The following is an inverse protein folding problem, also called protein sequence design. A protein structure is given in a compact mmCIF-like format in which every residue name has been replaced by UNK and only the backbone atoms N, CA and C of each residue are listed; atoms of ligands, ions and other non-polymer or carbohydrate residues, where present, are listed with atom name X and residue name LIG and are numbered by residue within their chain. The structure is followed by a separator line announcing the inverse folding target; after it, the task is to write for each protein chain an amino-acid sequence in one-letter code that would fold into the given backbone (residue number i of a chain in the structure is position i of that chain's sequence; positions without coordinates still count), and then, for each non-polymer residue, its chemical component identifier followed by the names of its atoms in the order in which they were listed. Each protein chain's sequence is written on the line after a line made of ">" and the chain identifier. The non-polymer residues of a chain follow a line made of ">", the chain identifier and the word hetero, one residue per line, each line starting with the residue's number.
data_IF_174415680282
#
_entry.id   IF_174415680282
#
_cell.length_a   1.000
_cell.length_b   1.000
_cell.length_c   1.000
_cell.angle_alpha   90.00
_cell.angle_beta   90.00
_cell.angle_gamma   90.00
#
_symmetry.space_group_name_H-M   'P 1'
#
loop_
_entity.id
_entity.type
_entity.pdbx_description
1 polymer ?
#
# COMPACT_ATOMS: atom_id res chain seq x y z
N UNK A 1 14.09 42.64 -16.50
CA UNK A 1 14.86 41.24 -15.22
C UNK A 1 13.52 40.93 -13.83
N UNK A 2 12.88 41.76 -13.01
CA UNK A 2 12.22 41.53 -12.02
C UNK A 2 10.82 40.13 -12.85
N UNK A 3 10.49 40.57 -14.09
CA UNK A 3 9.43 39.96 -14.79
C UNK A 3 9.75 38.48 -15.51
N UNK A 4 11.13 38.54 -15.34
CA UNK A 4 11.60 36.90 -15.76
C UNK A 4 11.42 36.02 -14.92
N UNK A 5 12.20 36.49 -13.73
CA UNK A 5 12.58 35.98 -12.23
C UNK A 5 10.73 35.63 -11.85
N UNK A 6 10.15 36.37 -11.60
CA UNK A 6 8.70 36.42 -11.53
C UNK A 6 8.04 34.98 -12.21
N UNK A 7 8.44 34.78 -13.64
CA UNK A 7 7.52 33.65 -14.41
C UNK A 7 8.24 32.12 -13.98
N UNK A 8 9.78 32.55 -13.81
CA UNK A 8 10.79 31.56 -13.87
C UNK A 8 10.19 30.70 -12.62
N UNK A 9 10.00 31.53 -11.67
CA UNK A 9 9.74 30.99 -10.04
C UNK A 9 8.11 30.71 -9.97
N UNK A 10 7.53 31.29 -10.68
CA UNK A 10 6.06 30.92 -10.83
C UNK A 10 5.84 29.07 -11.00
N UNK A 11 6.87 28.86 -12.60
CA UNK A 11 6.72 27.72 -12.94
C UNK A 11 7.63 26.84 -12.17
N UNK A 12 8.77 26.72 -11.52
CA UNK A 12 9.29 25.79 -10.97
C UNK A 12 8.29 25.05 -9.54
N UNK A 13 7.88 27.11 -9.06
CA UNK A 13 6.52 26.27 -7.68
C UNK A 13 5.26 25.21 -8.64
N UNK A 14 4.80 25.61 -9.56
CA UNK A 14 3.93 25.07 -10.33
C UNK A 14 4.44 23.73 -10.94
N UNK A 15 5.68 22.74 -11.20
CA UNK A 15 6.22 21.68 -11.57
C UNK A 15 6.04 21.18 -10.04
N UNK A 16 7.11 21.49 -8.67
CA UNK A 16 7.03 20.84 -7.56
C UNK A 16 6.04 20.84 -7.13
N UNK A 17 4.51 21.81 -7.16
CA UNK A 17 3.09 21.54 -6.60
C UNK A 17 2.61 20.37 -7.64
N UNK A 18 2.94 19.99 -8.73
CA UNK A 18 2.40 18.52 -9.44
C UNK A 18 2.99 17.72 -9.19
N UNK A 19 4.84 17.44 -8.52
CA UNK A 19 5.37 16.38 -8.41
C UNK A 19 4.85 16.36 -7.05
N UNK A 20 4.47 17.33 -5.87
CA UNK A 20 4.08 16.97 -4.59
C UNK A 20 2.60 16.16 -4.57
N UNK A 21 2.11 16.85 -5.41
CA UNK A 21 0.77 16.42 -5.00
C UNK A 21 0.73 14.19 -5.96
N UNK A 22 1.70 14.01 -6.91
CA UNK A 22 1.60 12.60 -7.01
C UNK A 22 2.46 11.93 -6.54
N UNK A 23 3.72 12.89 -5.67
CA UNK A 23 4.50 12.10 -4.53
C UNK A 23 3.51 12.24 -3.10
N UNK A 24 2.32 12.52 -2.96
CA UNK A 24 0.95 12.68 -1.90
C UNK A 24 0.17 11.75 -2.29
N UNK A 25 -0.18 11.19 -3.66
CA UNK A 25 -0.88 9.86 -3.91
C UNK A 25 -0.33 8.46 -3.96
N UNK A 26 0.81 8.42 -4.07
CA UNK A 26 1.95 7.48 -4.02
C UNK A 26 2.32 7.38 -2.22
N UNK A 27 2.20 8.24 -1.68
CA UNK A 27 2.15 8.05 0.13
C UNK A 27 0.80 7.72 0.49
N UNK A 28 -0.21 8.09 -0.03
CA UNK A 28 -1.50 7.54 0.61
C UNK A 28 -1.63 5.93 0.32
N UNK A 29 -1.02 5.43 -1.04
CA UNK A 29 -1.55 4.29 -1.40
C UNK A 29 -0.39 3.13 -0.62
N UNK A 30 0.89 3.77 -0.69
CA UNK A 30 1.63 2.77 0.34
C UNK A 30 1.12 2.70 1.97
N UNK A 31 1.08 3.70 2.33
CA UNK A 31 0.76 3.72 3.31
C UNK A 31 -1.35 2.99 3.71
N UNK A 32 -1.84 2.90 2.88
CA UNK A 32 -3.02 1.72 3.04
C UNK A 32 -2.44 -0.01 2.92
N UNK A 33 -1.63 0.35 2.31
CA UNK A 33 -0.51 -1.30 1.74
C UNK A 33 0.00 -1.69 3.42
N UNK A 34 0.66 -0.50 4.10
CA UNK A 34 1.41 -0.56 5.28
C UNK A 34 0.38 -0.86 6.44
N UNK A 35 -0.62 -0.31 6.49
CA UNK A 35 -1.36 -0.33 7.17
C UNK A 35 -2.31 -1.66 7.28
N UNK A 36 -2.52 -2.35 6.13
CA UNK A 36 -2.82 -3.98 5.82
C UNK A 36 -1.74 -4.50 6.43
N UNK A 37 -0.76 -4.70 5.99
CA UNK A 37 0.52 -5.45 7.00
C UNK A 37 0.48 -5.62 7.71
N UNK A 38 0.58 -4.69 8.70
CA UNK A 38 0.39 -4.10 10.23
C UNK A 38 -0.92 -4.84 10.46
N UNK A 39 -1.89 -4.87 10.16
CA UNK A 39 -2.90 -5.69 10.99
C UNK A 39 -2.79 -7.08 11.08
N UNK A 40 -2.26 -7.73 9.52
CA UNK A 40 -2.25 -9.24 9.02
C UNK A 40 -1.06 -9.60 9.86
N UNK A 41 0.08 -8.56 10.36
CA UNK A 41 1.09 -9.65 11.40
C UNK A 41 0.42 -9.79 12.84
N UNK A 42 -0.11 -8.44 13.00
CA UNK A 42 -1.30 -8.81 14.58
C UNK A 42 -1.96 -10.29 14.42
N UNK A 43 -2.80 -9.93 13.44
CA UNK A 43 -3.77 -11.24 13.53
C UNK A 43 -3.17 -12.23 13.32
N UNK A 44 -1.59 -12.47 12.58
CA UNK A 44 -0.84 -13.89 12.84
C UNK A 44 -0.27 -13.73 14.23
N UNK A 45 0.27 -12.73 15.12
CA UNK A 45 0.48 -13.02 16.14
C UNK A 45 -0.46 -13.38 17.69
N UNK A 46 -1.67 -12.91 16.93
CA UNK A 46 -2.80 -13.31 18.32
C UNK A 46 -3.09 -14.72 17.53
N UNK A 47 -3.16 -15.71 16.36
CA UNK A 47 -3.32 -16.98 15.96
C UNK A 47 -1.99 -17.81 16.77
N UNK A 48 -0.79 -17.05 16.69
CA UNK A 48 0.31 -17.72 16.99
C UNK A 48 0.36 -17.64 18.53
N UNK A 49 0.13 -16.90 19.14
CA UNK A 49 -0.17 -17.26 21.07
C UNK A 49 -1.17 -18.08 21.21
N UNK A 50 -2.81 -18.02 20.54
CA UNK A 50 -3.83 -18.69 21.13
C UNK A 50 -3.36 -20.14 20.24
N UNK A 51 -2.97 -20.44 19.37
CA UNK A 51 -2.85 -21.84 18.89
C UNK A 51 -1.06 -22.65 19.86
N UNK A 52 -0.05 -21.43 20.43
CA UNK A 52 0.36 -22.21 21.78
C UNK A 52 0.03 -22.34 22.79
N UNK A 53 -1.03 -21.10 23.23
CA UNK A 53 -1.80 -21.76 24.70
C UNK A 53 -2.85 -22.67 24.63
N UNK A 54 -3.38 -23.24 23.50
CA UNK A 54 -4.10 -24.11 23.36
C UNK A 54 -3.48 -25.64 23.08
N UNK A 55 -1.96 -25.44 23.02
CA UNK A 55 -1.04 -26.89 22.42
C UNK A 55 -0.65 -27.23 24.18
N UNK A 56 -0.16 -26.27 24.33
CA UNK A 56 0.18 -26.53 25.88
C UNK A 56 -1.36 -26.65 27.17
N UNK A 57 -1.99 -26.29 27.02
CA UNK A 57 -3.38 -26.78 27.62
C UNK A 57 -3.74 -27.84 27.50
N UNK A 58 -3.60 -28.43 25.96
CA UNK A 58 -3.60 -29.84 25.27
C UNK A 58 -2.54 -30.75 26.30
N UNK A 59 -1.77 -30.83 26.35
CA UNK A 59 -0.74 -31.66 26.89
C UNK A 59 -1.45 -31.45 28.70
N UNK A 60 -1.49 -30.14 29.23
CA UNK A 60 -2.16 -30.04 31.05
C UNK A 60 -3.01 -31.21 30.92
N UNK A 61 -4.22 -30.86 30.02
CA UNK A 61 -5.40 -31.40 29.71
C UNK A 61 -5.17 -33.03 30.07
N UNK A 62 -4.45 -33.31 28.82
CA UNK A 62 -3.85 -35.07 28.97
C UNK A 62 -3.49 -35.37 30.68
N UNK A 63 -2.00 -34.63 31.13
CA UNK A 63 -1.39 -34.72 32.07
C UNK A 63 -2.41 -34.64 33.70
N UNK A 64 -3.42 -33.86 33.47
CA UNK A 64 -4.00 -33.92 34.98
C UNK A 64 -5.37 -34.99 34.38
N UNK A 65 -6.05 -35.67 33.33
CA UNK A 65 -6.58 -36.78 33.31
C UNK A 65 -5.66 -38.07 33.12
N UNK A 66 -4.91 -37.90 33.57
CA UNK A 66 -3.43 -39.22 34.16
C UNK A 66 -3.66 -39.38 35.91
N UNK A 67 -3.30 -37.85 35.99
CA UNK A 67 -3.52 -37.26 37.38
C UNK A 67 -4.74 -38.14 38.51
N UNK A 68 -5.73 -38.00 37.73
CA UNK A 68 -6.96 -38.55 38.63
C UNK A 68 -7.48 -39.40 38.14
N UNK A 69 -6.93 -40.57 36.97
CA UNK A 69 -7.04 -41.48 36.35
C UNK A 69 -6.03 -42.29 37.51
N UNK A 70 -5.20 -42.30 38.35
CA UNK A 70 -4.08 -42.90 38.46
C UNK A 70 -4.41 -42.91 39.85
N UNK A 71 -4.30 -44.12 40.16
CA UNK A 71 -4.66 -44.39 42.11
C UNK A 71 -3.04 -43.82 42.89
N UNK A 72 -1.94 -44.13 42.36
CA UNK A 72 -0.74 -42.87 42.66
C UNK A 72 0.34 -42.46 41.83
N UNK A 73 -0.26 -41.69 41.77
CA UNK A 73 -0.05 -40.81 40.17
C UNK A 73 1.79 -40.24 40.43
N UNK A 74 2.71 -40.35 39.59
CA UNK A 74 4.40 -40.00 40.25
C UNK A 74 3.77 -38.54 40.49
N UNK A 75 5.10 -38.10 41.62
CA UNK A 75 5.05 -36.81 41.95
C UNK A 75 5.34 -35.83 40.86
N UNK A 76 5.94 -36.21 39.62
CA UNK A 76 6.83 -35.50 38.86
C UNK A 76 5.56 -35.15 37.86
N UNK A 77 4.61 -35.94 37.77
CA UNK A 77 3.25 -35.36 36.72
C UNK A 77 2.60 -34.03 37.10
N UNK A 78 2.44 -34.15 39.19
CA UNK A 78 2.09 -32.37 39.35
C UNK A 78 2.81 -31.16 38.89
N UNK A 79 3.99 -31.42 39.18
CA UNK A 79 4.95 -30.11 38.76
C UNK A 79 4.98 -30.02 37.23
N UNK A 80 4.59 -30.99 36.79
CA UNK A 80 4.26 -31.32 34.82
C UNK A 80 2.82 -30.12 34.14
N UNK A 81 2.10 -30.59 35.41
CA UNK A 81 1.10 -29.79 35.60
C UNK A 81 0.90 -28.33 35.78
N UNK A 82 1.79 -28.37 36.44
CA UNK A 82 1.70 -26.82 37.00
C UNK A 82 2.65 -25.94 35.97
N UNK A 83 3.98 -26.42 35.74
CA UNK A 83 4.40 -26.13 34.46
C UNK A 83 4.10 -25.49 33.28
N UNK A 84 2.97 -26.15 32.92
CA UNK A 84 2.32 -26.05 31.91
C UNK A 84 0.95 -25.45 31.28
N UNK A 85 0.36 -25.35 32.68
CA UNK A 85 -0.37 -24.21 33.31
C UNK A 85 0.12 -22.78 33.31
N UNK A 86 1.30 -22.66 33.79
CA UNK A 86 2.04 -21.49 33.39
C UNK A 86 2.15 -21.03 32.08
N UNK A 87 2.90 -21.91 31.40
CA UNK A 87 2.99 -21.91 30.23
C UNK A 87 2.02 -21.35 29.34
N UNK A 88 0.76 -22.11 29.56
CA UNK A 88 0.14 -21.72 28.69
C UNK A 88 -0.87 -20.39 28.72
N UNK A 89 -0.58 -19.73 30.38
CA UNK A 89 -1.22 -18.29 30.92
C UNK A 89 -0.69 -17.34 30.48
N UNK A 90 0.60 -17.29 29.97
CA UNK A 90 1.60 -16.57 29.80
C UNK A 90 1.50 -16.78 27.70
N UNK A 91 0.95 -17.60 27.50
CA UNK A 91 0.44 -17.75 25.96
C UNK A 91 -1.00 -16.62 25.92
N UNK A 92 -1.60 -17.18 26.83
CA UNK A 92 -3.07 -16.66 26.63
C UNK A 92 -2.93 -14.92 27.13
N UNK A 93 -1.77 -14.49 27.64
CA UNK A 93 -1.45 -13.42 28.46
C UNK A 93 -1.16 -12.57 27.08
N UNK A 94 -0.32 -13.01 26.65
CA UNK A 94 0.41 -12.04 25.28
C UNK A 94 -1.18 -12.08 23.75
N UNK A 95 -1.39 -13.23 24.02
CA UNK A 95 -2.70 -13.44 22.75
C UNK A 95 -3.79 -12.34 23.27
N UNK A 96 -4.24 -12.24 24.32
CA UNK A 96 -5.02 -11.09 24.85
C UNK A 96 -4.71 -9.52 24.72
N UNK A 97 -3.26 -9.34 25.05
CA UNK A 97 -2.66 -8.06 24.56
C UNK A 97 -2.61 -7.85 23.08
N UNK A 98 -2.58 -8.84 22.14
CA UNK A 98 -2.20 -8.71 20.40
C UNK A 98 -3.85 -8.35 20.19
N UNK A 99 -4.69 -9.21 20.93
CA UNK A 99 -6.19 -8.46 20.51
C UNK A 99 -6.97 -7.33 20.64
N UNK A 100 -6.61 -6.91 21.81
CA UNK A 100 -6.48 -5.42 22.29
C UNK A 100 -5.68 -4.42 21.15
N UNK A 101 -4.75 -4.61 21.04
CA UNK A 101 -4.29 -3.64 19.29
C UNK A 101 -4.98 -4.09 18.22
N UNK A 102 -5.09 -5.41 17.94
CA UNK A 102 -5.88 -5.51 16.96
C UNK A 102 -7.32 -5.17 16.59
N UNK A 103 -7.90 -5.06 17.89
CA UNK A 103 -9.03 -4.12 17.83
C UNK A 103 -8.91 -2.82 18.03
N UNK A 104 -8.04 -2.05 18.25
CA UNK A 104 -7.36 -0.47 17.44
C UNK A 104 -7.52 -0.48 16.54
N UNK A 105 -7.02 -1.55 15.51
CA UNK A 105 -6.57 -1.46 14.39
C UNK A 105 -8.14 -1.79 13.48
N UNK A 106 -8.68 -2.62 14.14
CA UNK A 106 -10.56 -2.96 13.62
C UNK A 106 -11.48 -3.36 14.30
N UNK A 107 -12.35 -2.70 14.03
CA UNK A 107 -13.34 -2.69 14.97
C UNK A 107 -14.29 -4.15 14.53
N UNK A 108 -14.32 -5.16 15.73
CA UNK A 108 -14.68 -6.60 15.05
C UNK A 108 -15.68 -6.97 16.33
N UNK A 109 -16.82 -7.36 16.29
CA UNK A 109 -17.84 -7.27 17.47
C UNK A 109 -17.88 -8.98 17.14
N UNK A 110 -17.48 -9.57 16.23
CA UNK A 110 -17.79 -11.30 16.38
C UNK A 110 -16.58 -11.39 17.39
N UNK A 111 -15.05 -10.72 16.74
CA UNK A 111 -14.28 -11.09 18.12
C UNK A 111 -14.31 -10.58 19.17
N UNK A 112 -14.78 -9.62 19.76
CA UNK A 112 -14.87 -9.27 21.08
C UNK A 112 -16.26 -10.77 21.78
N UNK A 113 -16.93 -10.90 21.09
CA UNK A 113 -17.78 -11.90 21.53
C UNK A 113 -17.12 -13.30 21.95
N UNK A 114 -16.69 -13.90 20.90
CA UNK A 114 -15.64 -14.80 20.81
C UNK A 114 -14.14 -14.70 22.34
N UNK A 115 -13.83 -13.56 22.02
CA UNK A 115 -12.79 -13.53 23.44
C UNK A 115 -13.36 -13.54 24.29
N UNK A 116 -14.61 -12.35 24.87
CA UNK A 116 -15.39 -12.82 25.93
C UNK A 116 -16.37 -14.25 26.33
N UNK A 117 -16.29 -15.01 25.66
CA UNK A 117 -16.19 -16.67 25.63
C UNK A 117 -15.27 -16.95 26.27
N UNK A 118 -14.18 -17.14 25.33
CA UNK A 118 -13.05 -17.48 25.72
C UNK A 118 -12.53 -17.07 27.50
N UNK A 119 -12.71 -16.02 27.51
CA UNK A 119 -12.16 -15.54 29.02
C UNK A 119 -12.91 -15.90 30.50
N UNK A 120 -14.43 -16.71 29.86
CA UNK A 120 -14.94 -17.55 30.51
C UNK A 120 -14.81 -18.50 30.61
N UNK A 121 -14.26 -19.12 29.79
CA UNK A 121 -13.84 -20.87 29.66
C UNK A 121 -12.31 -20.71 30.12
N UNK A 122 -11.64 -19.88 29.77
CA UNK A 122 -10.13 -19.98 30.45
C UNK A 122 -10.73 -19.47 32.56
N UNK A 123 -11.28 -18.81 32.69
CA UNK A 123 -11.32 -18.89 33.95
C UNK A 123 -12.14 -19.99 34.63
N UNK A 124 -12.88 -20.45 33.84
CA UNK A 124 -13.28 -22.04 34.77
C UNK A 124 -11.90 -23.08 34.66
N UNK A 125 -11.07 -23.16 33.61
CA UNK A 125 -9.87 -24.20 33.22
C UNK A 125 -9.07 -23.72 34.79
N UNK A 126 -8.41 -22.03 34.61
CA UNK A 126 -8.17 -22.30 36.00
C UNK A 126 -8.27 -22.04 37.28
N UNK A 127 -10.16 -22.30 37.43
CA UNK A 127 -10.66 -22.69 38.98
C UNK A 127 -10.93 -24.14 39.08
N UNK A 128 -10.69 -24.87 37.95
CA UNK A 128 -10.70 -26.09 38.28
C UNK A 128 -8.92 -27.57 38.47
N UNK A 129 -7.80 -26.13 37.80
CA UNK A 129 -6.52 -26.36 37.97
C UNK A 129 -5.94 -26.94 39.69
N UNK A 130 -6.76 -26.03 40.72
CA UNK A 130 -5.91 -26.34 42.12
C UNK A 130 -7.46 -27.64 42.42
N UNK A 131 -8.30 -28.41 41.87
CA UNK A 131 -9.17 -29.18 42.25
C UNK A 131 -8.08 -30.50 41.37
N UNK A 132 -7.25 -30.43 40.27
CA UNK A 132 -6.75 -31.17 40.14
C UNK A 132 -6.00 -32.04 40.58
N UNK A 133 -4.90 -30.30 41.20
CA UNK A 133 -3.93 -30.68 41.89
C UNK A 133 -3.83 -31.70 43.35
N UNK A 134 -5.32 -31.38 44.06
CA UNK A 134 -5.77 -31.96 45.17
C UNK A 134 -6.85 -33.26 44.77
N UNK A 135 -7.02 -33.28 44.20
CA UNK A 135 -7.73 -34.64 43.15
C UNK A 135 -9.32 -34.34 43.54
N UNK A 136 -9.62 -33.57 43.73
CA UNK A 136 -11.18 -33.27 44.13
C UNK A 136 -12.56 -32.97 43.03
N UNK A 137 -11.76 -32.86 42.09
CA UNK A 137 -12.25 -33.05 40.82
C UNK A 137 -12.49 -34.50 39.69
N UNK A 138 -13.73 -34.33 38.96
CA UNK A 138 -13.54 -35.82 38.01
C UNK A 138 -12.76 -35.68 36.82
N UNK A 139 -12.31 -36.67 36.47
CA UNK A 139 -12.11 -36.99 35.27
C UNK A 139 -12.67 -36.68 33.96
N UNK A 140 -14.37 -36.98 34.32
CA UNK A 140 -15.16 -36.58 32.95
C UNK A 140 -15.72 -35.16 33.45
N UNK A 141 -15.19 -34.33 34.52
CA UNK A 141 -15.33 -33.13 34.52
C UNK A 141 -14.30 -32.16 34.18
N UNK A 142 -12.73 -32.62 34.23
CA UNK A 142 -11.73 -31.91 34.07
C UNK A 142 -11.92 -31.56 32.75
N UNK A 143 -11.77 -33.40 31.37
CA UNK A 143 -11.43 -33.06 30.36
C UNK A 143 -12.43 -31.94 29.58
N UNK A 144 -13.78 -31.92 30.14
CA UNK A 144 -14.37 -31.53 29.34
C UNK A 144 -14.45 -29.64 29.21
N UNK A 145 -14.16 -29.48 31.00
CA UNK A 145 -13.68 -27.93 31.16
C UNK A 145 -12.14 -27.71 29.97
N UNK A 146 -11.68 -28.19 29.91
CA UNK A 146 -10.00 -28.03 29.88
C UNK A 146 -10.66 -27.95 27.89
N UNK A 147 -11.26 -29.25 27.27
CA UNK A 147 -11.86 -28.72 26.31
C UNK A 147 -12.26 -27.58 25.77
N UNK A 148 -13.72 -26.96 26.31
CA UNK A 148 -14.42 -25.89 26.08
C UNK A 148 -12.87 -24.64 26.18
N UNK A 149 -12.28 -24.65 26.88
CA UNK A 149 -11.38 -23.00 26.85
C UNK A 149 -10.64 -23.66 25.56
N UNK A 150 -9.60 -24.76 25.18
CA UNK A 150 -8.80 -24.84 24.15
C UNK A 150 -10.00 -24.70 23.06
N UNK A 151 -11.43 -25.02 22.56
CA UNK A 151 -12.34 -25.30 21.86
C UNK A 151 -12.53 -23.61 21.61
N UNK A 152 -12.99 -22.77 22.62
CA UNK A 152 -12.88 -21.03 22.73
C UNK A 152 -12.07 -20.65 21.96
N UNK A 153 -10.61 -20.71 21.89
CA UNK A 153 -9.25 -20.57 21.66
C UNK A 153 -9.37 -20.59 20.69
N UNK A 154 -9.73 -21.57 19.46
CA UNK A 154 -9.26 -22.05 18.21
C UNK A 154 -10.76 -21.31 17.53
N UNK A 155 -11.88 -20.92 18.49
CA UNK A 155 -12.86 -20.13 18.04
C UNK A 155 -12.27 -18.44 17.68
N UNK A 156 -11.78 -17.92 18.66
CA UNK A 156 -11.09 -16.95 18.83
C UNK A 156 -9.75 -16.63 17.34
N UNK A 157 -9.31 -17.67 17.43
CA UNK A 157 -8.06 -18.08 16.39
C UNK A 157 -9.30 -17.69 14.75
N UNK A 158 -10.21 -18.69 15.00
CA UNK A 158 -10.68 -18.92 13.34
C UNK A 158 -11.58 -17.22 13.41
N UNK A 159 -12.06 -16.32 14.11
CA UNK A 159 -12.83 -15.48 13.81
C UNK A 159 -11.84 -14.47 13.51
N UNK A 160 -10.58 -14.35 13.96
CA UNK A 160 -9.85 -13.32 13.57
C UNK A 160 -9.30 -13.35 12.23
N UNK A 161 -9.61 -13.96 11.72
CA UNK A 161 -9.35 -14.52 10.07
C UNK A 161 -10.81 -14.27 9.53
N UNK A 162 -11.44 -14.50 10.02
CA UNK A 162 -12.84 -14.20 9.53
C UNK A 162 -12.70 -12.85 8.49
N UNK A 163 -13.56 -13.39 7.21
CA UNK A 163 -13.15 -12.45 5.88
C UNK A 163 -14.10 -11.33 5.92
N UNK A 164 -13.37 -10.14 5.81
CA UNK A 164 -13.75 -8.88 6.20
C UNK A 164 -14.03 -8.03 4.58
N UNK A 165 -13.16 -8.07 3.64
CA UNK A 165 -13.18 -7.89 2.39
C UNK A 165 -13.09 -8.71 1.35
N UNK A 166 -13.08 -8.13 0.13
CA UNK A 166 -13.57 -9.06 -1.13
C UNK A 166 -12.19 -9.66 -1.40
N UNK A 167 -11.04 -9.80 -1.43
CA UNK A 167 -9.73 -10.13 -1.84
C UNK A 167 -9.57 -11.39 -0.38
N UNK A 168 -10.06 -10.98 0.50
CA UNK A 168 -10.17 -12.53 1.72
C UNK A 168 -11.10 -12.95 1.86
N UNK A 169 -12.34 -12.65 1.03
CA UNK A 169 -13.39 -13.41 0.45
C UNK A 169 -13.15 -14.23 0.01
N UNK A 170 -12.36 -14.14 -1.37
CA UNK A 170 -12.24 -14.75 -2.21
C UNK A 170 -11.48 -15.97 -1.70
N UNK A 171 -10.67 -15.75 -1.39
CA UNK A 171 -9.50 -16.84 -0.81
C UNK A 171 -9.76 -17.92 0.60
N UNK A 172 -10.82 -17.43 1.26
CA UNK A 172 -11.62 -17.95 2.74
C UNK A 172 -12.51 -19.02 1.78
N UNK A 173 -13.15 -18.49 0.97
CA UNK A 173 -14.46 -19.29 0.35
C UNK A 173 -13.92 -20.59 -0.89
N UNK A 174 -12.69 -20.23 -1.43
CA UNK A 174 -12.17 -21.22 -1.44
C UNK A 174 -11.24 -22.32 -0.92
N UNK A 175 -10.27 -21.84 -0.11
CA UNK A 175 -9.34 -22.70 0.46
C UNK A 175 -10.24 -22.92 2.14
N UNK A 176 -10.79 -22.34 2.68
CA UNK A 176 -11.83 -23.40 3.91
C UNK A 176 -13.22 -23.66 3.30
N UNK A 177 -14.06 -22.89 2.99
CA UNK A 177 -15.86 -22.88 2.91
C UNK A 177 -15.31 -24.42 1.58
N UNK A 178 -15.01 -24.06 0.27
CA UNK A 178 -15.26 -25.34 -0.37
C UNK A 178 -14.95 -26.75 -0.28
N UNK A 179 -13.51 -26.60 0.38
CA UNK A 179 -12.43 -27.89 0.93
C UNK A 179 -13.42 -28.30 1.80
N UNK A 180 -14.16 -27.60 2.94
CA UNK A 180 -14.94 -28.30 3.82
C UNK A 180 -15.75 -29.12 3.16
N UNK A 181 -16.63 -28.39 2.55
CA UNK A 181 -17.62 -28.83 1.52
C UNK A 181 -17.72 -30.08 0.66
N UNK A 182 -16.49 -29.82 0.14
CA UNK A 182 -15.50 -31.22 -0.99
C UNK A 182 -15.56 -32.31 0.02
N UNK A 183 -14.92 -31.96 0.98
CA UNK A 183 -14.76 -33.19 2.04
C UNK A 183 -15.90 -33.87 2.71
N UNK A 184 -16.66 -33.08 3.15
CA UNK A 184 -17.76 -33.60 3.74
C UNK A 184 -18.80 -34.20 2.62
N UNK A 185 -18.98 -33.75 1.44
CA UNK A 185 -19.82 -34.06 0.32
C UNK A 185 -19.62 -35.80 -0.60
N UNK A 186 -17.77 -36.01 0.22
CA UNK A 186 -17.41 -36.74 -0.62
C UNK A 186 -17.61 -38.40 0.39
N UNK A 187 -17.71 -37.55 1.77
CA UNK A 187 -17.26 -38.88 2.70
C UNK A 187 -18.84 -39.22 3.34
N UNK A 188 -19.84 -38.22 2.87
CA UNK A 188 -21.37 -38.14 2.80
C UNK A 188 -21.80 -39.38 1.85
N UNK A 189 -21.27 -39.02 0.67
CA UNK A 189 -21.01 -39.58 -0.37
C UNK A 189 -20.79 -41.22 -0.24
N UNK A 190 -20.06 -41.49 0.29
CA UNK A 190 -18.99 -42.88 0.82
C UNK A 190 -19.77 -43.40 1.50
N UNK A 191 -20.95 -42.78 2.49
CA UNK A 191 -21.88 -43.31 3.61
C UNK A 191 -23.04 -43.55 3.01
N UNK A 192 -23.49 -42.89 2.08
CA UNK A 192 -24.53 -42.56 1.31
C UNK A 192 -24.66 -44.30 0.15
N UNK A 193 -23.39 -44.50 0.08
CA UNK A 193 -23.06 -45.87 -0.67
C UNK A 193 -23.44 -47.41 -0.06
N UNK A 194 -22.65 -47.33 1.31
CA UNK A 194 -22.65 -48.49 1.87
C UNK A 194 -23.54 -48.77 2.91
N UNK A 195 -24.47 -47.96 3.06
CA UNK A 195 -25.73 -47.78 3.60
C UNK A 195 -26.65 -47.96 2.52
N UNK A 196 -26.69 -47.48 1.35
CA UNK A 196 -27.87 -48.21 0.45
C UNK A 196 -27.70 -49.53 0.11
N UNK A 197 -26.24 -50.05 0.04
CA UNK A 197 -25.80 -51.81 -0.42
C UNK A 197 -26.45 -52.70 1.06
N UNK A 198 -26.65 -51.98 2.33
CA UNK A 198 -26.99 -52.42 3.44
C UNK A 198 -28.86 -52.20 3.50
N UNK A 199 -29.20 -51.63 3.30
CA UNK A 199 -30.59 -51.28 3.05
C UNK A 199 -31.32 -52.03 2.42
N UNK A 200 -30.69 -52.52 0.98
CA UNK A 200 -31.19 -52.80 -0.50
C UNK A 200 -30.71 -54.78 -0.28
N UNK A 201 -29.97 -54.82 1.31
CA UNK A 201 -29.76 -56.69 1.64
C UNK A 201 -31.40 -56.85 2.61
N UNK A 202 -31.45 -55.73 3.07
CA UNK A 202 -32.19 -55.89 4.40
C UNK A 202 -31.55 -56.53 5.82
N UNK A 203 -30.21 -56.94 5.24
CA UNK A 203 -29.35 -57.33 5.94
C UNK A 203 -28.71 -56.34 7.60
N UNK A 204 -28.81 -56.70 8.87
CA UNK A 204 -27.76 -56.14 9.54
C UNK A 204 -26.60 -55.15 9.36
N UNK A 205 -26.58 -54.24 9.64
CA UNK A 205 -25.00 -53.11 9.17
C UNK A 205 -23.76 -54.39 9.98
N UNK A 206 -22.67 -54.57 9.13
CA UNK A 206 -21.68 -55.42 9.75
C UNK A 206 -21.20 -54.55 11.04
N UNK A 207 -20.22 -55.10 11.49
CA UNK A 207 -19.84 -54.00 13.27
C UNK A 207 -18.85 -53.78 12.30
N UNK A 208 -18.07 -54.12 11.35
CA UNK A 208 -16.80 -53.25 10.78
C UNK A 208 -17.20 -52.48 9.78
N UNK A 209 -18.01 -52.33 8.66
CA UNK A 209 -18.65 -51.62 8.46
C UNK A 209 -18.98 -50.19 9.35
N UNK A 210 -19.68 -50.96 10.56
CA UNK A 210 -20.87 -49.30 11.32
C UNK A 210 -19.13 -48.75 12.15
N UNK A 211 -18.10 -49.46 12.35
CA UNK A 211 -16.77 -48.67 12.75
C UNK A 211 -16.50 -47.66 11.50
N UNK A 212 -16.00 -48.10 10.25
CA UNK A 212 -15.91 -47.40 8.79
C UNK A 212 -17.06 -45.75 9.16
N UNK A 213 -18.18 -46.35 9.26
CA UNK A 213 -19.30 -45.10 9.01
C UNK A 213 -19.29 -44.00 9.92
N UNK A 214 -18.88 -44.70 11.60
CA UNK A 214 -18.26 -43.72 12.22
C UNK A 214 -17.15 -42.69 12.41
N UNK A 215 -16.54 -43.23 11.49
CA UNK A 215 -14.56 -42.46 11.30
C UNK A 215 -15.42 -41.62 10.15
N UNK A 216 -16.19 -42.05 8.99
CA UNK A 216 -16.86 -41.19 7.53
C UNK A 216 -17.76 -40.22 8.70
N UNK A 217 -18.44 -40.55 9.17
CA UNK A 217 -18.72 -39.57 10.32
C UNK A 217 -18.44 -38.20 11.22
N UNK A 218 -16.96 -38.80 11.43
CA UNK A 218 -16.57 -37.71 12.49
C UNK A 218 -15.98 -36.98 11.21
N UNK A 219 -15.29 -37.50 10.48
CA UNK A 219 -14.91 -36.26 9.26
C UNK A 219 -15.75 -35.14 8.98
N UNK A 220 -16.92 -36.18 8.16
CA UNK A 220 -18.14 -34.57 7.82
C UNK A 220 -18.52 -33.83 8.87
N UNK A 221 -19.07 -34.33 10.54
CA UNK A 221 -19.27 -33.40 11.24
C UNK A 221 -18.11 -32.30 11.64
N UNK A 222 -17.23 -32.46 11.39
CA UNK A 222 -15.60 -31.70 11.93
C UNK A 222 -15.80 -30.79 10.29
N UNK A 223 -15.87 -31.20 9.47
CA UNK A 223 -16.44 -30.34 8.10
C UNK A 223 -17.62 -29.40 8.30
N UNK A 224 -18.54 -30.00 8.58
CA UNK A 224 -19.98 -29.78 9.17
C UNK A 224 -19.37 -27.95 9.84
N UNK A 225 -19.20 -28.27 11.16
CA UNK A 225 -18.72 -27.29 12.23
C UNK A 225 -18.07 -26.00 11.94
N UNK A 226 -16.68 -26.46 11.05
CA UNK A 226 -16.25 -25.32 10.23
C UNK A 226 -17.21 -24.65 9.22
N UNK A 227 -17.89 -24.98 8.74
CA UNK A 227 -19.22 -24.24 7.82
C UNK A 227 -20.04 -23.68 8.50
N UNK A 228 -20.65 -24.16 9.59
CA UNK A 228 -21.60 -24.04 10.62
C UNK A 228 -21.13 -22.66 11.50
N UNK A 229 -19.94 -22.45 11.89
CA UNK A 229 -19.25 -21.90 12.30
C UNK A 229 -19.36 -19.78 11.64
N UNK A 230 -19.37 -20.38 10.27
CA UNK A 230 -19.64 -18.81 9.45
C UNK A 230 -21.23 -18.40 9.57
N UNK A 231 -22.04 -18.92 9.59
CA UNK A 231 -23.36 -18.64 9.55
C UNK A 231 -23.62 -17.14 10.65
N UNK A 232 -22.89 -17.51 12.01
CA UNK A 232 -23.23 -16.44 13.03
C UNK A 232 -22.54 -15.36 12.76
N UNK A 233 -21.18 -15.22 12.10
CA UNK A 233 -20.39 -14.25 12.03
C UNK A 233 -21.49 -12.67 11.06
N UNK A 234 -21.24 -11.67 11.50
CA UNK A 234 -21.51 -9.84 10.95
C UNK A 234 -21.06 -10.20 9.76
N UNK A 235 -20.36 -10.72 9.12
CA UNK A 235 -19.80 -10.10 7.72
C UNK A 235 -19.93 -11.29 6.98
N UNK A 236 -21.00 -12.26 7.16
CA UNK A 236 -20.84 -13.69 6.34
C UNK A 236 -22.50 -13.09 5.43
N UNK A 237 -22.42 -13.26 4.17
CA UNK A 237 -23.05 -12.51 3.36
C UNK A 237 -24.68 -13.31 3.42
N UNK A 238 -26.14 -12.63 3.35
CA UNK A 238 -26.86 -13.06 3.05
C UNK A 238 -27.35 -14.34 2.61
N UNK A 239 -27.12 -14.79 1.34
CA UNK A 239 -27.01 -15.79 0.70
C UNK A 239 -26.39 -16.96 1.46
N UNK A 240 -25.01 -16.99 1.68
CA UNK A 240 -24.35 -17.87 2.38
C UNK A 240 -25.02 -18.35 3.62
N UNK A 241 -25.13 -17.30 4.86
CA UNK A 241 -26.47 -17.65 5.93
C UNK A 241 -27.57 -18.53 5.33
N UNK A 242 -28.35 -18.15 4.04
CA UNK A 242 -29.19 -19.07 3.44
C UNK A 242 -28.99 -20.50 3.67
N UNK A 243 -27.97 -21.02 2.37
CA UNK A 243 -27.94 -21.88 2.05
C UNK A 243 -27.12 -22.61 3.30
N UNK A 244 -26.44 -22.22 4.49
CA UNK A 244 -26.05 -22.91 5.65
C UNK A 244 -27.47 -23.45 6.30
N UNK A 245 -28.43 -22.46 6.57
CA UNK A 245 -29.49 -23.23 7.41
C UNK A 245 -30.40 -24.35 6.33
N UNK A 246 -30.47 -23.33 4.81
CA UNK A 246 -31.00 -24.98 4.19
C UNK A 246 -30.65 -26.41 4.75
N UNK A 247 -29.00 -26.46 4.73
CA UNK A 247 -27.89 -27.59 4.79
C UNK A 247 -28.27 -27.63 6.55
N UNK A 248 -28.30 -26.86 7.37
CA UNK A 248 -28.72 -27.59 9.20
C UNK A 248 -29.83 -28.53 8.73
N UNK A 249 -31.07 -27.38 8.21
CA UNK A 249 -32.36 -28.12 8.44
C UNK A 249 -32.10 -29.74 7.84
N UNK A 250 -31.62 -29.76 5.96
CA UNK A 250 -31.90 -31.12 6.20
C UNK A 250 -30.99 -32.04 6.31
N UNK A 251 -29.50 -31.92 6.04
CA UNK A 251 -28.42 -33.08 6.13
C UNK A 251 -28.34 -33.10 7.62
N UNK A 252 -28.17 -32.08 8.80
CA UNK A 252 -28.16 -32.22 10.09
C UNK A 252 -29.60 -32.55 10.81
N UNK A 253 -30.55 -31.74 10.17
CA UNK A 253 -31.87 -31.96 10.75
C UNK A 253 -32.83 -33.60 10.29
N UNK A 254 -33.46 -33.29 9.19
CA UNK A 254 -34.53 -34.61 8.47
C UNK A 254 -33.63 -35.67 8.24
N UNK A 255 -32.21 -35.71 7.11
CA UNK A 255 -31.72 -36.57 6.91
C UNK A 255 -30.91 -36.91 8.18
N UNK A 256 -30.67 -36.32 9.06
CA UNK A 256 -29.67 -37.35 10.31
C UNK A 256 -30.52 -38.08 11.07
N UNK A 257 -32.33 -37.76 11.24
CA UNK A 257 -32.97 -38.11 11.78
C UNK A 257 -33.17 -39.60 10.82
N UNK A 258 -32.96 -39.51 10.02
CA UNK A 258 -33.59 -40.74 8.96
C UNK A 258 -32.34 -41.78 9.02
N UNK A 259 -30.96 -41.14 9.40
CA UNK A 259 -29.86 -41.96 9.66
C UNK A 259 -29.84 -42.45 11.01
N UNK A 260 -30.53 -42.40 11.61
CA UNK A 260 -30.34 -42.36 12.95
C UNK A 260 -31.49 -43.89 13.37
N UNK A 261 -32.48 -43.56 12.63
CA UNK A 261 -33.53 -44.20 12.39
C UNK A 261 -33.45 -45.97 11.92
N UNK A 262 -32.01 -45.73 10.68
CA UNK A 262 -31.31 -46.47 10.19
C UNK A 262 -30.82 -47.50 11.16
N UNK A 263 -30.08 -46.77 11.81
CA UNK A 263 -28.68 -47.63 12.40
C UNK A 263 -29.64 -48.32 13.97
N UNK A 264 -30.90 -47.51 13.94
CA UNK A 264 -31.50 -48.18 15.30
C UNK A 264 -32.09 -49.52 14.53
N UNK A 265 -32.61 -49.61 13.42
CA UNK A 265 -33.06 -50.28 12.57
C UNK A 265 -32.36 -51.97 12.52
N UNK A 266 -31.23 -51.21 12.24
CA UNK A 266 -30.09 -52.45 11.86
C UNK A 266 -30.09 -53.31 13.39
N UNK A 267 -29.50 -51.81 14.14
CA UNK A 267 -29.31 -52.63 15.97
C UNK A 267 -30.44 -53.64 16.42
N UNK A 268 -31.71 -53.51 16.19
CA UNK A 268 -33.00 -54.25 16.29
C UNK A 268 -32.87 -55.54 15.80
N UNK A 269 -32.49 -55.30 14.38
CA UNK A 269 -33.03 -56.36 13.49
C UNK A 269 -33.99 -56.27 12.95
N UNK A 270 -34.65 -54.92 13.15
CA UNK A 270 -35.78 -54.31 11.91
C UNK A 270 -35.86 -54.04 10.75
N UNK A 271 -37.04 -54.51 9.90
CA UNK A 271 -37.39 -53.54 8.60
C UNK A 271 -36.48 -52.04 8.72
N UNK A 272 -35.97 -51.68 7.70
CA UNK A 272 -35.20 -50.73 7.61
C UNK A 272 -36.82 -49.38 7.50
N UNK A 273 -36.41 -48.68 7.35
CA UNK A 273 -37.73 -47.50 7.49
C UNK A 273 -37.65 -46.80 6.35
N UNK A 274 -36.59 -47.08 5.15
CA UNK A 274 -36.80 -46.81 3.69
C UNK A 274 -36.44 -48.10 3.18
N UNK A 275 -36.59 -47.76 1.33
CA UNK A 275 -35.74 -48.83 0.73
C UNK A 275 -34.44 -48.03 0.14
N UNK A 276 -34.22 -48.79 -0.08
CA UNK A 276 -32.55 -48.12 -1.29
C UNK A 276 -32.52 -47.07 -1.92
N UNK A 277 -33.49 -46.86 -2.72
CA UNK A 277 -33.73 -46.07 -3.67
C UNK A 277 -34.42 -45.12 -2.93
N UNK A 278 -35.34 -45.26 -2.04
CA UNK A 278 -35.25 -43.79 -0.79
C UNK A 278 -34.59 -43.46 -0.51
N UNK A 279 -33.40 -44.23 -0.01
CA UNK A 279 -32.15 -43.85 0.94
C UNK A 279 -31.34 -42.90 0.24
N UNK A 280 -30.82 -43.37 -0.83
CA UNK A 280 -30.41 -43.06 -2.16
C UNK A 280 -30.76 -41.65 -2.42
N UNK A 281 -32.17 -41.43 -2.78
CA UNK A 281 -32.78 -40.02 -2.80
C UNK A 281 -32.62 -39.40 -1.71
N UNK A 282 -32.64 -39.74 -0.51
CA UNK A 282 -32.77 -39.11 0.76
C UNK A 282 -31.25 -38.43 0.72
N UNK A 283 -30.14 -39.14 0.67
CA UNK A 283 -29.05 -38.71 0.57
C UNK A 283 -28.52 -37.97 -0.09
N UNK A 284 -28.91 -37.98 -1.48
CA UNK A 284 -28.31 -37.39 -2.52
C UNK A 284 -28.91 -35.85 -2.02
N UNK A 285 -30.57 -35.69 -1.85
CA UNK A 285 -31.08 -34.23 -1.55
C UNK A 285 -30.35 -34.06 -0.78
N UNK A 286 -29.75 -34.12 0.80
CA UNK A 286 -29.10 -33.72 1.59
C UNK A 286 -27.30 -33.64 1.13
N UNK A 287 -26.88 -34.09 0.90
CA UNK A 287 -25.54 -33.82 -0.04
C UNK A 287 -25.81 -32.90 -0.93
N UNK A 288 -26.91 -32.32 -1.61
CA UNK A 288 -27.00 -31.16 -2.58
C UNK A 288 -27.04 -29.83 -1.89
N UNK A 289 -27.92 -30.01 -0.50
CA UNK A 289 -27.79 -28.68 0.66
C UNK A 289 -26.23 -28.39 0.80
N UNK A 290 -25.51 -29.04 0.89
CA UNK A 290 -23.81 -29.24 1.01
C UNK A 290 -23.06 -28.38 -0.13
N UNK A 291 -23.73 -29.20 -1.18
CA UNK A 291 -22.78 -28.41 -2.79
C UNK A 291 -23.32 -27.04 -3.26
N UNK A 292 -24.45 -26.94 -2.92
CA UNK A 292 -25.49 -25.49 -2.99
C UNK A 292 -24.31 -24.29 -2.08
N UNK A 293 -23.51 -24.70 -0.53
CA UNK A 293 -23.32 -23.54 -0.14
C UNK A 293 -21.77 -23.95 -1.69
N UNK A 294 -21.06 -24.65 -1.59
CA UNK A 294 -20.04 -24.37 -2.84
C UNK A 294 -20.41 -23.72 -3.78
N UNK A 295 -21.86 -23.97 -4.61
CA UNK A 295 -22.28 -23.05 -5.49
C UNK A 295 -22.21 -21.51 -5.15
N UNK A 296 -23.48 -21.42 -4.03
CA UNK A 296 -22.74 -19.84 -3.38
C UNK A 296 -21.88 -19.15 -2.99
N UNK A 297 -21.08 -19.86 -2.22
CA UNK A 297 -20.02 -18.88 -2.43
C UNK A 297 -18.88 -19.10 -3.47
N UNK A 298 -19.13 -19.82 -4.34
CA UNK A 298 -18.66 -19.41 -5.98
C UNK A 298 -19.35 -18.29 -6.87
N UNK A 299 -20.46 -17.62 -6.63
CA UNK A 299 -21.24 -16.89 -6.95
C UNK A 299 -20.65 -15.39 -6.36
N UNK A 300 -20.33 -15.54 -4.89
CA UNK A 300 -19.81 -14.62 -3.95
C UNK A 300 -18.43 -14.15 -4.67
N UNK A 301 -17.95 -15.13 -4.92
CA UNK A 301 -16.21 -15.17 -5.19
C UNK A 301 -16.25 -14.36 -6.60
N UNK A 302 -17.09 -14.83 -7.57
CA UNK A 302 -17.15 -14.02 -8.57
C UNK A 302 -17.75 -12.55 -8.47
N UNK A 303 -18.90 -12.81 -7.54
CA UNK A 303 -19.06 -10.51 -7.51
C UNK A 303 -17.54 -10.34 -7.56
N UNK A 304 -17.26 -10.67 -6.44
CA UNK A 304 -15.89 -10.13 -4.96
C UNK A 304 -14.93 -9.47 -6.07
N UNK A 305 -14.50 -10.97 -6.96
CA UNK A 305 -13.05 -10.40 -7.48
C UNK A 305 -13.74 -9.53 -9.23
N UNK A 306 -15.00 -9.50 -9.56
CA UNK A 306 -15.67 -8.11 -10.02
C UNK A 306 -15.05 -7.26 -9.65
N UNK A 307 -15.56 -7.25 -8.15
CA UNK A 307 -15.71 -5.67 -7.65
C UNK A 307 -13.92 -5.19 -7.72
N UNK A 308 -13.43 -6.24 -7.09
CA UNK A 308 -11.81 -5.88 -6.73
C UNK A 308 -11.11 -5.28 -8.85
N UNK A 309 -11.68 -6.08 -9.53
CA UNK A 309 -11.01 -5.60 -11.05
C UNK A 309 -11.43 -4.73 -11.13
N UNK A 310 -12.81 -3.87 -10.96
CA UNK A 310 -13.35 -2.51 -10.94
C UNK A 310 -12.63 -1.63 -10.18
N UNK A 311 -12.20 -1.72 -8.85
CA UNK A 311 -11.74 -0.76 -7.88
C UNK A 311 -10.51 -0.61 -8.60
N UNK A 312 -9.78 -1.82 -8.84
CA UNK A 312 -8.24 -1.83 -9.24
C UNK A 312 -8.61 -1.17 -11.08
N UNK A 313 -9.46 -1.19 -11.99
CA UNK A 313 -9.59 -0.38 -12.95
C UNK A 313 -9.90 0.93 -12.68
N UNK A 314 -10.71 1.54 -12.11
CA UNK A 314 -11.16 2.65 -11.64
C UNK A 314 -9.54 3.38 -10.93
N UNK A 315 -8.82 2.43 -9.85
CA UNK A 315 -7.68 3.11 -9.71
C UNK A 315 -6.17 3.65 -10.74
N UNK A 316 -6.84 2.37 -11.60
CA UNK A 316 -5.72 2.52 -12.95
C UNK A 316 -5.76 3.95 -14.10
N UNK A 317 -7.25 4.00 -13.93
CA UNK A 317 -7.91 5.07 -14.65
C UNK A 317 -7.15 6.22 -14.33
N UNK A 318 -7.68 6.79 -12.64
CA UNK A 318 -7.03 7.87 -12.33
C UNK A 318 -5.24 7.99 -12.15
N UNK A 319 -4.60 7.00 -11.62
CA UNK A 319 -3.37 7.01 -11.66
C UNK A 319 -2.77 7.67 -13.25
N UNK A 320 -3.84 7.10 -14.88
CA UNK A 320 -3.10 7.43 -15.83
C UNK A 320 -3.65 8.82 -16.27
N UNK A 321 -4.98 9.35 -15.82
CA UNK A 321 -5.25 10.36 -16.08
C UNK A 321 -4.65 11.44 -15.21
N UNK A 322 -4.02 11.27 -13.86
CA UNK A 322 -3.00 12.17 -13.16
C UNK A 322 -1.89 12.06 -13.86
N UNK A 323 -1.17 11.34 -14.43
CA UNK A 323 0.09 10.95 -15.28
C UNK A 323 -0.14 11.92 -16.60
N UNK A 324 -1.36 11.40 -17.46
CA UNK A 324 -1.84 12.67 -18.54
C UNK A 324 -1.68 14.07 -18.25
N UNK A 325 -2.14 14.35 -17.29
CA UNK A 325 -2.50 16.03 -16.58
C UNK A 325 -0.48 16.37 -16.26
N UNK A 326 -0.25 15.47 -15.47
CA UNK A 326 1.31 16.15 -15.38
C UNK A 326 2.27 16.49 -16.28
N UNK A 327 2.33 15.41 -17.77
CA UNK A 327 2.54 15.67 -18.98
C UNK A 327 2.04 17.29 -19.70
N UNK A 328 1.26 17.31 -19.68
CA UNK A 328 0.22 17.87 -20.16
C UNK A 328 1.03 19.48 -19.76
N UNK A 329 0.56 19.70 -18.57
CA UNK A 329 1.75 20.38 -17.55
C UNK A 329 2.97 20.66 -17.79
N UNK A 330 3.51 19.10 -18.33
CA UNK A 330 5.07 19.73 -18.58
C UNK A 330 5.05 20.41 -19.78
N UNK A 331 4.58 19.83 -20.46
CA UNK A 331 4.62 20.41 -22.22
C UNK A 331 4.48 21.84 -22.46
N UNK A 332 3.23 22.33 -21.75
CA UNK A 332 2.84 23.64 -21.75
C UNK A 332 4.23 24.12 -20.79
N UNK A 333 4.80 24.20 -19.92
CA UNK A 333 5.26 24.67 -18.88
C UNK A 333 6.96 24.77 -19.83
N UNK A 334 7.27 23.78 -20.25
CA UNK A 334 8.64 23.82 -21.60
C UNK A 334 8.00 24.67 -23.13
N UNK A 335 7.08 24.87 -23.34
CA UNK A 335 6.63 25.50 -24.39
C UNK A 335 6.40 27.10 -23.98
N UNK A 336 6.19 27.14 -22.72
CA UNK A 336 6.01 28.71 -22.24
C UNK A 336 7.75 29.03 -21.89
N UNK A 337 8.55 28.24 -21.05
CA UNK A 337 9.77 28.74 -21.09
C UNK A 337 10.77 29.36 -22.12
N UNK A 338 10.27 28.19 -23.23
CA UNK A 338 10.50 28.51 -24.77
C UNK A 338 10.42 29.90 -25.34
N UNK A 339 9.48 30.40 -25.50
CA UNK A 339 8.53 31.55 -25.81
C UNK A 339 8.88 32.59 -24.91
N UNK A 340 8.84 32.51 -23.71
CA UNK A 340 8.61 33.74 -22.83
C UNK A 340 9.93 33.79 -22.14
N UNK A 341 11.09 32.95 -21.95
CA UNK A 341 12.55 32.96 -21.76
C UNK A 341 13.59 32.81 -22.40
N UNK A 342 13.47 31.47 -23.25
CA UNK A 342 14.65 31.47 -24.11
C UNK A 342 14.63 32.48 -25.21
N UNK A 343 13.32 32.80 -26.20
CA UNK A 343 13.50 33.07 -27.42
C UNK A 343 13.97 34.93 -27.01
N UNK A 344 13.61 35.68 -26.43
CA UNK A 344 13.84 36.77 -25.62
C UNK A 344 14.78 36.99 -25.26
N UNK A 345 15.32 36.35 -24.74
CA UNK A 345 17.04 36.55 -24.21
C UNK A 345 18.04 36.29 -25.34
N UNK A 346 17.52 35.23 -26.28
CA UNK A 346 18.41 35.02 -27.57
C UNK A 346 18.20 36.46 -28.61
N UNK A 347 17.19 36.88 -28.41
CA UNK A 347 17.00 38.59 -29.48
C UNK A 347 18.16 39.17 -28.23
N UNK A 348 17.78 39.28 -27.39
CA UNK A 348 18.86 40.80 -26.76
C UNK A 348 20.54 40.17 -26.92
N UNK A 349 20.99 38.99 -26.63
CA UNK A 349 22.12 38.67 -27.19
C UNK A 349 22.45 39.02 -28.60
N UNK A 350 21.69 38.63 -29.69
CA UNK A 350 21.57 38.96 -31.05
C UNK A 350 21.82 40.64 -30.58
N UNK A 351 21.03 41.37 -30.33
CA UNK A 351 20.61 42.98 -30.30
C UNK A 351 21.55 43.07 -29.97
N UNK A 352 22.37 42.78 -28.97
CA UNK A 352 23.89 43.04 -28.36
C UNK A 352 24.69 42.89 -29.15
N UNK A 353 25.07 41.96 -29.66
CA UNK A 353 26.09 41.59 -30.65
C UNK A 353 26.29 42.68 -32.00
N UNK A 354 24.45 43.19 -32.71
CA UNK A 354 24.92 43.94 -33.85
C UNK A 354 25.30 45.58 -32.67
N UNK A 355 24.97 46.05 -32.01
CA UNK A 355 25.56 46.64 -31.30
C UNK A 355 26.73 46.79 -31.20
N UNK A 356 27.38 46.26 -30.63
CA UNK A 356 28.80 45.47 -29.84
C UNK A 356 29.52 46.25 -31.95
N UNK A 357 28.97 45.32 -32.88
CA UNK A 357 29.74 45.64 -34.55
C UNK A 357 29.27 47.01 -34.58
N UNK A 358 28.24 47.39 -34.40
CA UNK A 358 28.42 49.01 -34.96
C UNK A 358 29.58 49.63 -34.13
N UNK A 359 29.52 49.75 -33.25
CA UNK A 359 30.38 50.72 -31.96
C UNK A 359 31.82 50.23 -32.46
N UNK A 360 32.08 49.00 -32.78
CA UNK A 360 33.67 48.80 -33.37
C UNK A 360 33.68 49.11 -34.67
N UNK A 361 32.51 49.18 -35.66
CA UNK A 361 32.71 50.19 -37.15
C UNK A 361 33.06 51.49 -36.79
N UNK A 362 31.79 52.50 -35.93
CA UNK A 362 32.04 53.60 -35.93
C UNK A 362 33.69 54.29 -34.72
N UNK A 363 33.95 53.31 -34.01
CA UNK A 363 35.37 53.58 -33.51
C UNK A 363 36.84 53.39 -34.30
N UNK A 364 36.57 52.43 -35.46
CA UNK A 364 37.11 52.72 -36.42
C UNK A 364 36.94 53.92 -37.48
N UNK A 365 35.98 54.35 -37.33
CA UNK A 365 35.72 56.12 -38.61
C UNK A 365 36.20 56.96 -37.60
N UNK A 366 36.23 56.73 -36.56
CA UNK A 366 36.92 58.18 -35.47
C UNK A 366 38.06 58.10 -35.17
N UNK A 367 38.71 56.46 -35.10
CA UNK A 367 39.81 56.70 -35.27
C UNK A 367 40.78 57.06 -36.88
N UNK A 368 40.21 56.77 -37.90
CA UNK A 368 40.36 57.14 -39.25
C UNK A 368 40.53 58.60 -39.01
N UNK A 369 39.42 59.52 -39.06
CA UNK A 369 38.99 60.64 -39.01
C UNK A 369 40.16 61.61 -37.94
N UNK A 370 39.94 60.85 -36.66
CA UNK A 370 41.50 61.54 -36.00
C UNK A 370 42.96 61.59 -36.26
N UNK A 371 43.23 60.73 -37.38
CA UNK A 371 44.12 60.41 -38.16
C UNK A 371 44.51 61.42 -39.04
N UNK A 372 43.40 61.62 -39.83
CA UNK A 372 43.32 62.67 -41.05
C UNK A 372 43.07 64.16 -39.80
N UNK A 373 42.42 64.53 -39.35
CA UNK A 373 42.62 65.68 -38.29
C UNK A 373 44.05 65.90 -38.04
N UNK A 374 44.83 64.68 -37.42
CA UNK A 374 45.88 65.42 -37.04
C UNK A 374 47.06 65.06 -37.83
N UNK A 375 47.15 64.89 -39.18
CA UNK A 375 47.63 65.52 -40.60
C UNK A 375 47.17 66.19 -41.04
N UNK A 376 46.11 66.64 -41.10
CA UNK A 376 45.68 68.29 -41.54
C UNK A 376 46.24 69.10 -40.56
N UNK A 377 46.32 69.11 -39.09
CA UNK A 377 46.67 70.03 -38.02
C UNK A 377 48.19 70.38 -38.19
N UNK A 378 48.81 69.24 -38.57
CA UNK A 378 50.15 69.20 -38.66
C UNK A 378 50.73 69.75 -40.02
N UNK A 379 49.82 69.62 -40.93
CA UNK A 379 49.83 70.60 -42.18
C UNK A 379 49.86 71.70 -41.96
N UNK A 380 48.77 72.65 -41.70
CA UNK A 380 48.46 73.59 -40.87
C UNK A 380 49.61 74.13 -40.02
N UNK A 381 49.86 73.83 -39.35
CA UNK A 381 51.21 74.00 -37.73
C UNK A 381 52.18 74.20 -39.17
N UNK A 382 52.51 73.77 -40.14
CA UNK A 382 53.59 74.22 -40.80
C UNK A 382 53.78 75.11 -41.71
N UNK A 383 52.40 75.58 -42.37
CA UNK A 383 51.44 76.53 -43.16
C UNK A 383 52.02 77.69 -42.26
N UNK A 384 51.61 77.35 -41.18
CA UNK A 384 52.12 78.25 -40.04
C UNK A 384 53.11 79.49 -40.00
N UNK A 385 54.13 78.10 -39.74
CA UNK A 385 55.34 78.22 -39.16
C UNK A 385 55.89 79.07 -40.61
N UNK A 386 55.42 78.29 -41.90
CA UNK A 386 56.39 79.18 -43.22
C UNK A 386 55.58 80.35 -43.00
N UNK A 387 54.38 80.81 -43.16
CA UNK A 387 54.02 82.06 -42.83
C UNK A 387 54.58 82.95 -41.80
N UNK A 388 54.82 82.69 -40.48
CA UNK A 388 55.65 83.35 -39.67
C UNK A 388 56.87 83.53 -39.93
N UNK A 389 57.55 82.80 -40.48
CA UNK A 389 59.21 82.84 -41.28
C UNK A 389 59.13 84.21 -42.42
N UNK A 390 57.98 84.09 -43.13
CA UNK A 390 57.80 84.88 -44.12
C UNK A 390 57.58 86.07 -43.71
N UNK A 391 56.87 86.48 -42.75
CA UNK A 391 56.34 87.66 -42.07
C UNK A 391 58.35 88.57 -41.32
N UNK A 392 58.36 87.28 -40.58
CA UNK A 392 59.75 87.58 -40.15
C UNK A 392 61.28 88.39 -40.91
N UNK A 393 60.91 87.50 -42.22
CA UNK A 393 61.54 88.27 -43.59
C UNK A 393 60.85 89.46 -43.89
N UNK A 394 59.84 89.96 -44.20
CA UNK A 394 59.46 90.66 -44.59
C UNK A 394 59.47 92.14 -43.41
N UNK A 395 59.10 91.78 -42.19
CA UNK A 395 59.44 92.59 -41.11
C UNK A 395 60.80 92.84 -40.96
N UNK A 396 62.01 92.51 -41.33
CA UNK A 396 63.29 92.64 -41.47
C UNK A 396 63.35 93.29 -42.52
N UNK A 397 62.64 92.88 -44.37
CA UNK A 397 62.88 93.60 -45.07
C UNK A 397 62.22 94.95 -45.02
N UNK A 398 61.36 95.43 -44.18
CA UNK A 398 60.60 96.62 -44.19
C UNK A 398 61.27 97.57 -43.19
N UNK A 399 62.22 96.77 -41.91
CA UNK A 399 62.86 97.35 -41.46
C UNK A 399 63.96 98.33 -42.50
N UNK A 400 64.90 97.16 -43.17
CA UNK A 400 65.70 97.71 -44.27
C UNK A 400 64.97 98.81 -44.87
N UNK A 401 64.08 98.49 -44.87
CA UNK A 401 63.57 100.02 -46.44
C UNK A 401 63.42 101.21 -45.25
N UNK A 402 62.79 100.87 -44.29
CA UNK A 402 62.89 102.27 -43.31
C UNK A 402 64.13 103.21 -42.74
N UNK A 403 65.43 102.05 -42.69
CA UNK A 403 66.55 102.46 -42.23
C UNK A 403 67.05 103.09 -43.67
N UNK A 404 66.99 102.36 -44.77
CA UNK A 404 67.47 103.33 -46.12
C UNK A 404 66.57 104.34 -46.16
N UNK A 405 65.02 104.79 -46.40
CA UNK A 405 64.53 105.86 -46.17
C UNK A 405 65.01 106.68 -45.26
N UNK A 406 65.70 106.58 -44.15
CA UNK A 406 66.05 107.33 -43.19
C UNK A 406 67.73 107.92 -43.21
N UNK A 407 68.37 106.99 -44.17
CA UNK A 407 69.67 107.11 -44.61
C UNK A 407 69.22 108.37 -46.18
N UNK A 408 68.50 107.82 -46.45
CA UNK A 408 68.18 108.89 -48.18
C UNK A 408 67.10 110.60 -47.20
N UNK A 409 66.30 110.53 -46.54
CA UNK A 409 66.29 111.31 -46.09
C UNK A 409 67.58 112.08 -45.17
N UNK A 410 68.46 111.86 -44.87
CA UNK A 410 69.63 112.01 -44.06
C UNK A 410 70.26 112.70 -45.01
N UNK A 411 70.91 112.22 -46.18
CA UNK A 411 71.86 112.40 -47.06
C UNK A 411 70.95 113.59 -48.15
N UNK A 412 69.82 113.72 -48.48
CA UNK A 412 69.07 114.60 -48.51
C UNK A 412 68.83 115.81 -47.89
N UNK A 413 69.03 115.66 -46.70
CA UNK A 413 68.87 116.81 -45.39
C UNK A 413 70.24 117.52 -45.62
N UNK A 414 71.52 116.59 -46.10
CA UNK A 414 73.04 117.23 -45.71
C UNK A 414 73.47 117.83 -47.11
N UNK A 415 72.34 117.24 -48.39
CA UNK A 415 72.79 118.19 -49.30
C UNK A 415 71.96 119.19 -49.69
N UNK A 416 71.00 119.76 -49.01
CA UNK A 416 70.18 120.54 -48.88
C UNK A 416 71.17 121.39 -47.72
N UNK A 417 71.63 121.25 -46.70
CA UNK A 417 72.32 122.02 -45.99
C UNK A 417 73.99 122.34 -46.60
N UNK A 418 74.59 121.43 -47.43
CA UNK A 418 75.29 121.69 -48.28
C UNK A 418 75.31 122.97 -49.39
N UNK A 419 74.11 122.92 -49.63
CA UNK A 419 73.26 124.00 -50.99
C UNK A 419 72.91 125.65 -50.48
N UNK A 420 72.36 125.42 -49.55
CA UNK A 420 71.86 126.58 -48.18
C UNK A 420 73.43 127.34 -48.01
N UNK A 421 74.58 126.61 -47.27
CA UNK A 421 75.65 127.15 -47.37
C UNK A 421 76.57 127.75 -48.38
N UNK A 422 76.18 127.71 -50.02
CA UNK A 422 77.05 128.22 -51.16
C UNK A 422 76.43 129.13 -51.78
N UNK A 423 75.19 129.84 -50.83
CA UNK A 423 74.36 131.17 -51.11
C UNK A 423 74.45 132.37 -50.19
#
# INVERSE_FOLDING_TARGET
>A
MKSLQAKLMGMLSLMLLISLILAAFLIVSSNKDMNKAELYEVMDQVAGHVNQAAAFQAIERGVGATILGSKNPPSGLFSKFEELGKKGDAKVQEGLENIEELLKLRSDPDLQTAVSTWKNAYNDLKSARPKVMNRSISKSEWIPTASKNIQSEFAVRNVTFAANDNRERVIAFNTVVRANVATLAEFAGIERAQLGGVIASGAPIPPETFTKLMGFRAIVENASGNILALKGLSTTPPELSTAISAYESEFLGSYQSLREKIYSASASGKPYPIDGAGWIGAATKAINTALAISNTVGDLSEKAVTQIMSEARNDMILDFALFAVAVIVFIFVFIFIKRSVVNPINRMIESLSEGSSQIASASGDISSSSQSLAEGSTEQASSLEETSSALEQMASQTKQNADNSSQASSLASNAREEAEAGA
#
